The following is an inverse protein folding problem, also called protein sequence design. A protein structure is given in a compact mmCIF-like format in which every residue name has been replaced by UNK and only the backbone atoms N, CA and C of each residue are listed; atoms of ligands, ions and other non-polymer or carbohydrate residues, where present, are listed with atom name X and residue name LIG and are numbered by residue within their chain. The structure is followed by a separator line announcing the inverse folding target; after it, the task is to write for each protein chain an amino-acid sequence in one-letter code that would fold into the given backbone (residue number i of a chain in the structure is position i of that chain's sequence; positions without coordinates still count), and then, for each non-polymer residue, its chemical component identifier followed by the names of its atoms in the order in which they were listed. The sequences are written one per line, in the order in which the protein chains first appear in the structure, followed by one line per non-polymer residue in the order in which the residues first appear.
data_IF_727164757842
#
_entry.id   IF_727164757842
#
_cell.length_a   1.000
_cell.length_b   1.000
_cell.length_c   1.000
_cell.angle_alpha   90.00
_cell.angle_beta   90.00
_cell.angle_gamma   90.00
#
_symmetry.space_group_name_H-M   'P 1'
#
loop_
_entity.id
_entity.type
_entity.pdbx_description
1 polymer ?
#
# COMPACT_ATOMS: atom_id res chain seq x y z
N UNK A 1 -7.26 -17.52 11.63
CA UNK A 1 -8.65 -16.59 10.37
C UNK A 1 -7.40 -15.62 10.10
N UNK A 2 -7.10 -15.69 9.00
CA UNK A 2 -5.79 -14.69 8.47
C UNK A 2 -6.12 -13.23 8.45
N UNK A 3 -5.57 -12.72 9.89
CA UNK A 3 -5.32 -11.69 10.01
C UNK A 3 -4.64 -10.74 8.39
N UNK A 4 -5.51 -9.67 7.98
CA UNK A 4 -5.03 -8.45 6.83
C UNK A 4 -3.94 -7.82 7.54
N UNK A 5 -2.96 -7.85 7.39
CA UNK A 5 -2.27 -6.39 8.12
C UNK A 5 -2.56 -4.92 7.73
N UNK A 6 -2.69 -4.61 8.46
CA UNK A 6 -3.13 -2.70 7.50
C UNK A 6 -2.29 -2.24 7.88
N UNK A 7 -1.39 -1.40 6.80
CA UNK A 7 -1.16 -0.02 7.29
C UNK A 7 -1.13 0.80 7.98
N UNK A 8 -0.18 1.20 8.97
CA UNK A 8 -0.52 2.17 9.68
C UNK A 8 0.00 3.80 9.01
N UNK A 9 -0.71 4.69 9.89
CA UNK A 9 0.34 5.99 9.43
C UNK A 9 1.67 6.33 10.09
N UNK A 10 2.20 5.51 11.21
CA UNK A 10 3.23 5.37 11.56
C UNK A 10 4.36 4.55 10.59
N UNK A 11 3.75 3.79 10.02
CA UNK A 11 4.33 2.60 9.17
C UNK A 11 4.68 3.17 7.55
N UNK A 12 3.62 4.49 7.09
CA UNK A 12 3.49 4.80 5.96
C UNK A 12 4.86 5.93 6.10
N UNK A 13 5.02 6.81 6.93
CA UNK A 13 5.96 7.47 7.10
C UNK A 13 7.08 7.43 7.19
N UNK A 14 7.61 5.65 7.50
CA UNK A 14 8.83 5.13 6.82
C UNK A 14 9.40 4.67 4.96
N UNK A 15 7.60 5.12 4.66
CA UNK A 15 8.50 4.70 3.06
C UNK A 15 7.76 5.93 2.23
N UNK A 16 7.34 6.95 3.14
CA UNK A 16 7.27 7.67 2.07
C UNK A 16 8.11 9.77 3.00
N UNK A 17 8.38 10.29 1.81
CA UNK A 17 9.07 11.60 2.19
C UNK A 17 8.50 12.68 1.60
N UNK A 18 7.60 13.79 2.33
CA UNK A 18 7.73 14.92 2.05
C UNK A 18 8.75 15.46 1.48
N UNK A 19 7.87 16.66 0.38
CA UNK A 19 8.90 17.44 -0.43
C UNK A 19 7.84 18.83 -0.77
N UNK A 20 8.81 20.12 -0.33
CA UNK A 20 8.02 21.59 -0.47
C UNK A 20 8.08 21.32 -1.96
N UNK A 21 6.60 22.11 -2.19
CA UNK A 21 6.45 22.41 -3.40
C UNK A 21 5.64 21.28 -4.65
N UNK A 22 5.73 20.20 -3.63
CA UNK A 22 5.22 18.69 -4.61
C UNK A 22 3.71 17.81 -3.64
N UNK A 23 3.00 17.77 -3.75
CA UNK A 23 2.32 16.78 -3.43
C UNK A 23 2.36 15.22 -3.84
N UNK A 24 2.75 14.35 -2.86
CA UNK A 24 3.14 12.47 -3.50
C UNK A 24 1.98 12.08 -3.13
N UNK A 25 1.71 10.70 -3.67
CA UNK A 25 0.66 9.75 -3.80
C UNK A 25 0.42 9.44 -2.05
N UNK A 26 1.50 9.42 -1.47
CA UNK A 26 1.33 8.96 -0.19
C UNK A 26 0.23 9.78 0.61
N UNK A 27 0.24 11.54 0.39
CA UNK A 27 -0.73 12.38 0.85
C UNK A 27 -2.33 12.27 0.12
N UNK A 28 -2.12 11.65 -0.71
CA UNK A 28 -3.94 11.40 -1.41
C UNK A 28 -4.35 9.70 -0.84
N UNK A 29 -3.50 8.81 -0.10
CA UNK A 29 -3.93 7.43 -0.01
C UNK A 29 -4.23 7.66 1.33
N UNK A 30 -5.70 7.04 1.20
CA UNK A 30 -6.82 6.67 2.71
C UNK A 30 -6.02 5.26 3.46
N UNK A 31 -6.00 5.42 4.48
CA UNK A 31 -5.67 4.41 5.38
C UNK A 31 -6.74 3.72 5.91
N UNK A 32 -6.40 2.32 6.20
CA UNK A 32 -8.02 1.45 6.39
C UNK A 32 -7.42 1.48 8.18
N UNK A 33 -8.78 1.74 8.65
CA UNK A 33 -8.96 1.68 10.23
C UNK A 33 -9.15 0.39 11.12
N UNK A 34 -8.00 0.04 11.69
CA UNK A 34 -7.57 -0.90 12.43
C UNK A 34 -8.71 -1.47 13.42
N UNK A 35 -9.89 -0.50 13.44
CA UNK A 35 -10.85 -1.55 14.34
C UNK A 35 -12.00 -1.58 13.71
N UNK A 36 -11.99 -1.83 12.01
CA UNK A 36 -12.90 -2.46 11.07
C UNK A 36 -12.31 -3.42 10.69
N UNK A 37 -13.16 -4.56 10.36
CA UNK A 37 -12.74 -5.90 9.79
C UNK A 37 -12.72 -5.19 8.10
N UNK A 38 -12.50 -6.20 7.53
CA UNK A 38 -11.82 -5.69 5.71
C UNK A 38 -13.09 -5.49 4.87
N UNK A 39 -14.31 -6.20 4.72
CA UNK A 39 -15.34 -6.06 4.72
C UNK A 39 -15.94 -4.47 4.61
N UNK A 40 -15.91 -3.85 6.20
CA UNK A 40 -16.62 -2.72 6.47
C UNK A 40 -15.10 -1.67 6.17
N UNK A 41 -13.60 -1.70 6.38
CA UNK A 41 -12.68 -1.37 5.29
C UNK A 41 -13.03 -0.70 3.65
N UNK A 42 -13.28 -1.83 2.94
CA UNK A 42 -13.73 -1.70 1.86
C UNK A 42 -15.04 -1.33 1.80
N UNK A 43 -16.03 -1.14 2.25
CA UNK A 43 -17.44 -0.44 2.24
C UNK A 43 -17.10 0.69 2.25
N UNK A 44 -16.56 0.81 3.52
CA UNK A 44 -15.90 2.79 3.38
C UNK A 44 -15.13 3.08 2.73
N UNK A 45 -14.61 2.87 2.20
CA UNK A 45 -13.38 3.25 1.17
C UNK A 45 -14.22 3.24 -0.44
N UNK A 46 -15.10 2.54 -0.50
CA UNK A 46 -15.99 2.57 -1.71
C UNK A 46 -16.95 3.89 -1.79
N UNK A 47 -17.48 3.83 -0.33
CA UNK A 47 -18.26 5.14 -0.26
C UNK A 47 -18.06 6.71 0.12
N UNK A 48 -16.72 6.29 0.30
CA UNK A 48 -15.73 7.57 0.13
C UNK A 48 -15.04 8.30 -1.34
N UNK A 49 -15.29 7.05 -2.52
CA UNK A 49 -14.72 7.06 -3.83
C UNK A 49 -13.89 6.89 -4.19
N UNK A 50 -13.49 5.76 -3.29
CA UNK A 50 -12.36 4.73 -3.23
C UNK A 50 -12.64 3.66 -4.46
N UNK A 51 -11.72 3.80 -5.57
CA UNK A 51 -11.52 2.66 -6.56
C UNK A 51 -10.58 1.58 -6.47
N UNK A 52 -9.97 2.14 -5.42
CA UNK A 52 -8.15 0.66 -6.22
C UNK A 52 -8.10 0.88 -4.50
N UNK A 53 -7.28 -0.64 -3.97
CA UNK A 53 -6.76 -0.72 -3.14
C UNK A 53 -5.19 -1.35 -3.10
N UNK A 54 -3.86 -1.17 -2.23
CA UNK A 54 -2.89 -1.62 -2.48
C UNK A 54 -3.13 -2.77 -1.66
N UNK A 55 -3.30 -4.13 -2.00
CA UNK A 55 -2.43 -5.21 -1.60
C UNK A 55 -1.16 -5.89 -1.70
N UNK A 56 -0.59 -6.19 -0.77
CA UNK A 56 0.90 -7.06 -1.27
C UNK A 56 0.75 -8.15 -0.34
N UNK A 57 0.80 -9.31 -1.02
CA UNK A 57 1.68 -10.60 -0.63
C UNK A 57 2.62 -10.74 -0.33
N UNK A 58 3.67 -10.37 0.42
CA UNK A 58 5.19 -10.10 0.79
C UNK A 58 5.55 -12.17 0.83
N UNK A 59 6.27 -12.43 -0.02
CA UNK A 59 5.59 -13.85 -0.27
C UNK A 59 6.90 -14.48 -1.36
N UNK A 60 7.43 -15.49 -1.10
CA UNK A 60 8.59 -16.09 -2.10
C UNK A 60 8.66 -17.73 -2.16
N UNK A 61 7.73 -18.60 -1.38
CA UNK A 61 7.72 -19.90 -1.19
C UNK A 61 7.78 -20.19 -3.28
N UNK A 62 6.59 -19.56 -4.01
CA UNK A 62 6.60 -19.95 -5.29
C UNK A 62 8.42 -20.22 -5.82
N UNK A 63 9.01 -19.13 -6.06
CA UNK A 63 9.87 -18.48 -6.31
C UNK A 63 10.92 -19.61 -5.96
N UNK A 64 11.25 -19.98 -4.64
CA UNK A 64 11.95 -21.38 -4.16
C UNK A 64 11.54 -22.67 -4.50
N UNK A 65 10.68 -23.12 -4.51
CA UNK A 65 9.86 -23.93 -4.91
C UNK A 65 10.19 -24.71 -6.53
N UNK A 66 10.56 -23.41 -7.26
CA UNK A 66 10.85 -24.06 -8.31
C UNK A 66 12.99 -23.55 -8.74
N UNK A 67 13.07 -23.43 -7.59
CA UNK A 67 14.65 -23.37 -7.69
C UNK A 67 15.48 -22.03 -8.05
N UNK A 68 14.31 -21.24 -7.89
CA UNK A 68 14.59 -20.09 -8.03
C UNK A 68 15.80 -19.15 -6.82
N UNK A 69 15.47 -18.00 -6.78
CA UNK A 69 16.67 -17.20 -5.92
C UNK A 69 15.33 -16.63 -4.90
N UNK A 70 15.19 -16.44 -3.47
CA UNK A 70 14.79 -16.12 -2.59
C UNK A 70 14.91 -14.47 -2.52
N UNK A 71 13.65 -14.19 -1.63
CA UNK A 71 14.06 -12.45 -2.13
C UNK A 71 12.49 -11.70 -2.47
N UNK A 72 11.72 -12.39 -3.21
CA UNK A 72 10.48 -11.86 -3.58
C UNK A 72 9.95 -10.97 -2.28
N UNK A 73 9.68 -11.79 -1.44
CA UNK A 73 8.89 -10.97 0.39
C UNK A 73 9.97 -9.84 0.11
N UNK A 74 10.73 -9.24 -0.25
CA UNK A 74 11.34 -7.68 0.10
C UNK A 74 10.88 -6.54 -1.16
N UNK A 75 9.72 -7.73 -2.12
CA UNK A 75 9.11 -6.31 -3.22
C UNK A 75 8.04 -5.51 -2.66
N UNK A 76 7.41 -5.63 -1.94
CA UNK A 76 6.83 -4.91 -1.36
C UNK A 76 7.33 -4.02 -0.72
N UNK A 77 8.04 -4.34 0.23
CA UNK A 77 8.56 -3.04 0.86
C UNK A 77 8.91 -2.11 -0.18
N UNK A 78 10.15 -3.07 -1.11
CA UNK A 78 10.76 -1.67 -2.33
C UNK A 78 9.57 -1.19 -3.07
N UNK A 79 8.38 -1.88 -3.53
CA UNK A 79 7.57 -0.92 -4.50
C UNK A 79 6.63 -0.34 -3.51
N UNK A 80 6.36 0.17 -2.28
CA UNK A 80 5.89 1.13 -1.05
C UNK A 80 7.00 2.47 -1.39
N UNK A 81 8.24 1.96 -1.31
CA UNK A 81 9.23 2.78 -1.01
C UNK A 81 9.69 4.16 -2.60
N UNK A 82 8.96 3.29 -3.49
CA UNK A 82 8.94 4.24 -4.97
C UNK A 82 7.39 4.88 -5.08
N UNK A 83 6.53 3.94 -5.03
CA UNK A 83 5.08 4.24 -5.46
C UNK A 83 4.50 5.02 -4.73
N UNK A 84 4.73 5.45 -3.21
CA UNK A 84 4.18 6.51 -2.30
C UNK A 84 5.12 7.22 -2.71
N UNK A 85 5.85 8.09 -3.89
CA UNK A 85 6.47 9.12 -3.45
C UNK A 85 6.51 9.71 -4.87
N UNK A 86 5.56 8.84 -5.94
CA UNK A 86 5.60 9.44 -7.26
C UNK A 86 4.74 10.62 -6.95
N UNK A 87 4.80 11.50 -7.69
CA UNK A 87 4.07 12.74 -7.78
C UNK A 87 2.30 12.78 -8.40
N UNK A 88 1.62 13.08 -7.35
CA UNK A 88 0.44 13.23 -7.42
C UNK A 88 -0.16 14.22 -8.64
N UNK A 89 -0.84 14.03 -9.39
CA UNK A 89 -1.34 14.68 -10.73
C UNK A 89 -2.80 14.10 -10.93
N UNK A 90 -3.61 14.79 -12.23
CA UNK A 90 -4.86 14.94 -12.40
C UNK A 90 -4.80 13.71 -13.17
N UNK A 91 -3.89 12.82 -13.85
CA UNK A 91 -4.02 11.76 -14.30
C UNK A 91 -4.42 10.44 -13.44
N UNK A 92 -4.05 10.24 -11.89
CA UNK A 92 -4.55 9.78 -11.11
C UNK A 92 -6.10 10.17 -10.15
N UNK A 93 -6.23 11.16 -10.53
CA UNK A 93 -7.43 11.99 -9.79
C UNK A 93 -8.86 11.46 -10.36
N UNK A 94 -8.91 10.71 -10.79
CA UNK A 94 -10.26 9.71 -11.46
C UNK A 94 -11.41 9.33 -10.93
#
# INVERSE_FOLDING_TARGET
MSEVNYLTKAQLSAFFQPRPGESRLAEQCQLPDPALDLGANLARHAATGGQFVLLGIPEDIGPRANCGLPGATLGWQAFLSKFLNLQANSLLDA
#
